data_IF_404777999486
#
_entry.id   IF_404777999486
#
_cell.length_a   1.000
_cell.length_b   1.000
_cell.length_c   1.000
_cell.angle_alpha   90.00
_cell.angle_beta   90.00
_cell.angle_gamma   90.00
#
_symmetry.space_group_name_H-M   'P 1'
#
loop_
_entity.id
_entity.type
_entity.pdbx_description
1 polymer ?
#
# COMPACT_ATOMS: atom_id res chain seq x y z
N UNK A 1 -2.73 -24.69 -1.35
CA UNK A 1 -2.62 -23.03 -1.56
C UNK A 1 -1.49 -22.86 -1.73
N UNK A 2 -0.95 -23.14 -2.90
CA UNK A 2 0.83 -22.71 -3.23
C UNK A 2 0.68 -20.72 -3.15
N UNK A 3 1.48 -20.52 -1.86
CA UNK A 3 1.97 -19.76 -1.85
C UNK A 3 2.73 -19.38 -3.03
N UNK A 4 2.61 -18.16 -3.57
CA UNK A 4 3.61 -17.55 -4.33
C UNK A 4 4.30 -16.99 -3.49
N UNK A 5 6.11 -17.88 -4.34
CA UNK A 5 7.27 -17.55 -3.52
C UNK A 5 7.46 -15.67 -3.96
N UNK A 6 6.41 -14.64 -3.28
CA UNK A 6 6.89 -13.49 -3.68
C UNK A 6 8.12 -13.29 -3.55
N UNK A 7 9.02 -12.66 -4.39
CA UNK A 7 10.35 -12.55 -3.67
C UNK A 7 11.02 -10.93 -4.05
N UNK A 8 9.99 -10.24 -5.10
CA UNK A 8 9.88 -8.96 -5.56
C UNK A 8 8.58 -8.68 -5.70
N UNK A 9 8.13 -6.84 -4.97
CA UNK A 9 6.98 -6.69 -5.52
C UNK A 9 6.83 -6.06 -6.41
N UNK A 10 5.19 -5.82 -6.96
CA UNK A 10 4.96 -5.39 -8.27
C UNK A 10 5.45 -3.99 -8.66
N UNK A 11 5.62 -3.35 -7.36
CA UNK A 11 6.06 -1.51 -7.52
C UNK A 11 4.65 -0.88 -7.39
N UNK A 12 3.63 -1.32 -7.14
CA UNK A 12 2.52 -0.25 -7.97
C UNK A 12 1.94 0.04 -5.47
N UNK A 13 1.49 1.46 -5.65
CA UNK A 13 0.95 1.72 -4.50
C UNK A 13 -1.04 2.26 -5.01
N UNK A 14 -1.32 1.48 -4.06
CA UNK A 14 -2.85 1.87 -3.77
C UNK A 14 -3.44 2.95 -3.71
N UNK A 15 -2.74 3.52 -2.32
CA UNK A 15 -3.11 4.98 -1.93
C UNK A 15 -2.40 5.07 -0.79
N UNK A 16 -2.10 6.35 -0.66
CA UNK A 16 -1.62 7.00 0.33
C UNK A 16 -2.65 7.96 1.28
N UNK A 17 -2.42 7.85 2.31
CA UNK A 17 -3.05 8.74 3.21
C UNK A 17 -2.64 9.10 4.62
N UNK A 18 -2.32 10.38 4.37
CA UNK A 18 -1.36 11.39 4.62
C UNK A 18 -1.09 11.49 5.97
N UNK A 19 -2.57 11.19 6.52
CA UNK A 19 -3.51 11.97 7.75
C UNK A 19 -4.08 10.62 8.43
N UNK A 20 -3.76 9.64 8.53
CA UNK A 20 -5.13 8.27 9.13
C UNK A 20 -4.80 8.51 10.57
N UNK A 21 -5.41 8.36 10.90
CA UNK A 21 -6.48 8.13 13.10
C UNK A 21 -6.69 6.80 12.76
N UNK A 22 -6.79 6.05 11.85
CA UNK A 22 -6.84 4.77 12.26
C UNK A 22 -6.12 3.52 11.81
N UNK A 23 -5.45 3.66 11.30
CA UNK A 23 -4.00 3.02 10.77
C UNK A 23 -3.33 2.92 11.79
N UNK A 24 -3.10 3.06 13.36
CA UNK A 24 -1.80 3.17 14.16
C UNK A 24 -2.54 4.52 15.31
N UNK A 25 -1.66 4.28 16.46
CA UNK A 25 -1.71 5.52 17.79
C UNK A 25 -0.97 6.88 17.22
N UNK A 26 -1.84 8.04 17.24
CA UNK A 26 -1.48 8.94 16.78
C UNK A 26 -2.06 9.74 15.48
N UNK A 27 -1.33 10.67 14.89
CA UNK A 27 -1.90 10.84 13.51
C UNK A 27 -0.49 9.89 12.41
N UNK A 28 -0.85 9.17 11.60
CA UNK A 28 -0.01 8.21 10.95
C UNK A 28 -0.23 8.55 9.19
N UNK A 29 0.87 8.64 8.08
CA UNK A 29 1.04 8.74 6.94
C UNK A 29 1.43 7.57 6.43
N UNK A 30 -0.07 6.98 6.06
CA UNK A 30 -0.03 5.36 5.94
C UNK A 30 -0.19 5.27 3.96
N UNK A 31 0.86 4.16 3.87
CA UNK A 31 1.11 3.50 2.30
C UNK A 31 0.24 2.38 2.10
N UNK A 32 -0.95 2.30 1.35
CA UNK A 32 -1.35 1.17 1.09
C UNK A 32 -0.60 0.17 -0.57
N UNK A 33 0.23 -0.68 -0.42
CA UNK A 33 0.67 -1.29 -1.76
C UNK A 33 -0.46 -2.28 -1.99
N UNK A 34 -0.17 -2.32 -3.50
CA UNK A 34 -0.62 -3.37 -4.64
C UNK A 34 -0.01 -4.66 -4.44
N UNK A 35 -1.18 -5.43 -4.21
CA UNK A 35 -1.21 -7.11 -4.46
C UNK A 35 -1.66 -7.53 -3.28
N UNK A 36 -2.33 -8.71 -3.21
CA UNK A 36 -2.57 -9.86 -2.05
C UNK A 36 -3.00 -11.17 -2.61
N UNK A 37 -2.94 -12.26 -2.59
CA UNK A 37 -2.75 -13.18 -2.90
C UNK A 37 -4.38 -14.05 -2.12
N UNK A 38 -4.56 -13.35 -0.92
CA UNK A 38 -5.07 -14.08 0.50
C UNK A 38 -6.81 -14.33 -0.23
N UNK A 39 -6.97 -13.27 -1.06
CA UNK A 39 -8.82 -12.88 -2.05
C UNK A 39 -9.83 -13.55 -0.16
N UNK A 40 -9.47 -12.77 0.70
CA UNK A 40 -10.26 -13.01 2.10
C UNK A 40 -11.53 -12.35 1.85
N UNK A 41 -12.92 -13.45 2.26
CA UNK A 41 -14.35 -12.99 1.93
C UNK A 41 -14.22 -11.29 3.20
N UNK A 42 -14.96 -10.83 2.34
CA UNK A 42 -15.00 -9.12 2.65
C UNK A 42 -13.93 -8.17 3.11
N UNK A 43 -13.31 -8.38 2.46
CA UNK A 43 -11.86 -7.79 2.27
C UNK A 43 -12.26 -6.47 1.95
N UNK A 44 -11.82 -5.24 2.95
CA UNK A 44 -12.29 -3.83 2.72
C UNK A 44 -11.19 -3.71 1.44
N UNK A 45 -10.41 -4.14 0.96
CA UNK A 45 -8.95 -3.46 -0.05
C UNK A 45 -9.64 -4.56 -0.98
N UNK A 46 -10.55 -5.23 -1.94
CA UNK A 46 -10.80 -5.81 -2.75
C UNK A 46 -9.77 -5.20 -4.00
N UNK A 47 -9.72 -4.12 -4.27
CA UNK A 47 -9.35 -3.43 -5.68
C UNK A 47 -7.53 -3.36 -5.38
N UNK A 48 -7.08 -3.13 -3.98
CA UNK A 48 -5.35 -3.23 -3.94
C UNK A 48 -5.28 -4.75 -4.22
N UNK A 49 -5.58 -6.09 -3.72
CA UNK A 49 -5.64 -7.30 -4.29
C UNK A 49 -4.69 -7.23 -5.46
N UNK A 50 -5.42 -6.83 -6.51
CA UNK A 50 -4.75 -6.99 -8.15
C UNK A 50 -3.14 -5.81 -8.03
N UNK A 51 -2.15 -6.85 -7.91
CA UNK A 51 -1.12 -6.30 -8.33
C UNK A 51 -0.36 -4.85 -9.12
N UNK A 52 -1.22 -4.60 -9.85
CA UNK A 52 -1.26 -3.68 -10.74
C UNK A 52 -2.45 -2.70 -10.20
N UNK A 53 -2.72 -2.11 -9.05
CA UNK A 53 -3.68 -1.57 -9.08
C UNK A 53 -3.23 0.12 -8.49
N UNK A 54 -3.72 1.12 -8.97
CA UNK A 54 -3.24 2.10 -8.45
C UNK A 54 -2.19 2.68 -9.18
N UNK A 55 -1.51 3.35 -9.04
CA UNK A 55 -0.12 4.09 -9.58
C UNK A 55 1.41 3.08 -9.51
N UNK A 56 2.66 3.68 -10.34
CA UNK A 56 3.88 3.01 -10.38
C UNK A 56 4.32 3.48 -9.15
N UNK A 57 4.96 2.89 -8.51
CA UNK A 57 6.04 3.48 -7.50
C UNK A 57 7.27 4.36 -8.12
N UNK A 58 7.46 5.57 -7.64
CA UNK A 58 8.69 5.93 -8.72
C UNK A 58 9.36 7.05 -7.53
N UNK A 59 10.31 6.97 -7.92
CA UNK A 59 11.73 8.00 -6.59
C UNK A 59 10.92 9.09 -6.28
N UNK A 60 10.09 10.06 -7.12
CA UNK A 60 9.44 11.23 -6.43
C UNK A 60 8.24 10.96 -5.35
N UNK A 61 7.89 9.79 -5.68
CA UNK A 61 6.90 9.10 -4.67
C UNK A 61 6.99 9.02 -3.40
N UNK A 62 8.12 8.47 -3.76
CA UNK A 62 8.85 7.77 -2.58
C UNK A 62 9.42 9.24 -1.35
N UNK A 63 9.91 10.14 -2.03
CA UNK A 63 10.44 11.29 -1.54
C UNK A 63 9.21 12.25 -0.89
N UNK A 64 8.34 12.58 -1.87
CA UNK A 64 6.83 13.14 -1.31
C UNK A 64 6.27 12.22 -0.14
N UNK A 65 6.24 11.00 -0.22
CA UNK A 65 5.87 10.17 1.48
C UNK A 65 6.50 10.43 2.30
N UNK A 66 8.05 10.62 2.30
CA UNK A 66 9.30 10.58 3.14
C UNK A 66 9.15 12.32 3.76
N UNK A 67 8.94 12.95 3.06
CA UNK A 67 8.52 14.33 3.41
C UNK A 67 7.12 14.69 4.02
N UNK A 68 6.09 13.94 3.90
CA UNK A 68 5.12 14.22 4.65
C UNK A 68 5.27 13.74 5.88
N UNK A 69 6.28 12.60 6.09
CA UNK A 69 6.46 12.12 7.44
C UNK A 69 7.68 12.74 8.32
N UNK A 70 7.65 13.55 7.93
CA UNK A 70 8.96 14.66 8.36
C UNK A 70 8.08 15.18 9.94
N UNK A 71 8.89 15.77 11.17
CA UNK A 71 8.05 16.42 11.98
C UNK A 71 7.26 17.89 11.66
#
# INVERSE_FOLDING_TARGET
>A
MKFQHIQNGAGYIAKIEYHSFVDGEGVRCSVYVSGCPFQCQGCYNVAAQNFRYGEPMTDDLIHEIIEACEP
#
